data_IF_751325291325
#
_entry.id   IF_751325291325
#
_cell.length_a   1.000
_cell.length_b   1.000
_cell.length_c   1.000
_cell.angle_alpha   90.00
_cell.angle_beta   90.00
_cell.angle_gamma   90.00
#
_symmetry.space_group_name_H-M   'P 1'
#
loop_
_entity.id
_entity.type
_entity.pdbx_description
1 polymer ?
#
# COMPACT_ATOMS: atom_id res chain seq x y z
N UNK A 1 13.71 -18.61 -17.67
CA UNK A 1 14.01 -19.03 -19.14
C UNK A 1 12.51 -18.69 -19.56
N UNK A 2 12.95 -17.87 -20.88
CA UNK A 2 11.37 -17.33 -22.02
C UNK A 2 11.15 -19.06 -22.36
N UNK A 3 10.38 -18.84 -21.94
CA UNK A 3 9.41 -20.38 -22.72
C UNK A 3 9.41 -19.93 -24.14
N UNK A 4 9.31 -20.89 -25.04
CA UNK A 4 9.50 -20.27 -26.68
C UNK A 4 7.88 -20.57 -26.89
N UNK A 5 7.27 -21.20 -26.37
CA UNK A 5 5.89 -21.92 -26.33
C UNK A 5 5.17 -21.99 -25.39
N UNK A 6 3.54 -21.32 -25.26
CA UNK A 6 3.22 -21.48 -23.91
C UNK A 6 1.86 -22.43 -23.87
N UNK A 7 1.04 -22.81 -22.93
CA UNK A 7 0.02 -23.87 -23.66
C UNK A 7 -0.96 -23.03 -22.66
N UNK A 8 -2.08 -22.97 -23.16
CA UNK A 8 -3.44 -22.25 -22.49
C UNK A 8 -4.40 -23.44 -22.58
N UNK A 9 -4.81 -23.74 -21.58
CA UNK A 9 -6.35 -24.89 -21.86
C UNK A 9 -6.93 -24.50 -20.64
N UNK A 10 -8.30 -23.69 -20.88
CA UNK A 10 -9.48 -23.62 -20.28
C UNK A 10 -10.41 -24.71 -19.53
N UNK A 11 -9.95 -25.56 -19.77
CA UNK A 11 -10.94 -27.31 -19.87
C UNK A 11 -9.81 -27.69 -18.59
N UNK A 12 -8.50 -27.77 -18.85
CA UNK A 12 -7.18 -28.70 -17.89
C UNK A 12 -5.90 -27.94 -17.47
N UNK A 13 -6.41 -26.45 -18.05
CA UNK A 13 -5.18 -25.37 -17.60
C UNK A 13 -5.49 -24.84 -15.51
N UNK A 14 -4.17 -24.51 -14.99
CA UNK A 14 -4.68 -23.99 -14.13
C UNK A 14 -4.09 -22.94 -13.93
N UNK A 15 -4.19 -21.49 -13.61
CA UNK A 15 -3.55 -20.89 -13.23
C UNK A 15 -2.58 -20.80 -11.95
N UNK A 16 -3.26 -21.08 -10.69
CA UNK A 16 -2.31 -20.98 -9.88
C UNK A 16 -1.14 -22.12 -9.89
N UNK A 17 -1.10 -23.29 -10.11
CA UNK A 17 -0.44 -24.30 -10.44
C UNK A 17 0.24 -24.81 -11.99
N UNK A 18 -0.27 -24.11 -12.97
CA UNK A 18 0.23 -24.46 -14.41
C UNK A 18 1.89 -23.07 -14.74
N UNK A 19 2.29 -23.72 -15.46
CA UNK A 19 3.75 -23.39 -15.63
C UNK A 19 4.01 -23.23 -17.10
N UNK A 20 2.43 -23.23 -18.12
CA UNK A 20 2.48 -23.03 -19.35
C UNK A 20 3.18 -23.52 -20.38
N UNK A 21 3.39 -25.05 -19.30
CA UNK A 21 4.02 -26.34 -20.20
C UNK A 21 2.78 -27.06 -20.71
N UNK A 22 2.99 -27.79 -22.05
CA UNK A 22 2.15 -28.83 -22.48
C UNK A 22 1.33 -29.56 -21.26
N UNK A 23 2.19 -30.12 -20.39
CA UNK A 23 1.87 -30.91 -19.32
C UNK A 23 1.06 -29.88 -18.07
N UNK A 24 1.34 -29.00 -18.08
CA UNK A 24 0.61 -28.56 -17.12
C UNK A 24 0.30 -26.56 -17.85
N UNK A 25 -0.58 -26.88 -18.15
CA UNK A 25 -0.84 -25.74 -18.86
C UNK A 25 -1.07 -24.40 -18.26
N UNK A 26 -1.46 -23.30 -18.38
CA UNK A 26 -2.10 -22.13 -17.84
C UNK A 26 -3.76 -22.14 -17.97
N UNK A 27 -4.60 -21.80 -16.75
CA UNK A 27 -5.90 -21.88 -17.52
C UNK A 27 -6.37 -20.44 -18.06
N UNK A 28 -5.67 -19.12 -17.60
CA UNK A 28 -6.17 -17.94 -18.57
C UNK A 28 -4.91 -17.37 -19.60
N UNK A 29 -4.92 -17.29 -20.75
CA UNK A 29 -4.01 -16.28 -21.49
C UNK A 29 -3.50 -14.99 -20.58
N UNK A 30 -4.08 -14.68 -20.24
CA UNK A 30 -3.42 -13.17 -19.37
C UNK A 30 -2.30 -13.85 -18.30
N UNK A 31 -2.51 -14.71 -17.70
CA UNK A 31 -1.38 -15.45 -16.74
C UNK A 31 -0.16 -15.88 -17.46
N UNK A 32 -0.41 -16.21 -18.14
CA UNK A 32 0.51 -16.44 -19.17
C UNK A 32 1.66 -15.43 -20.14
N UNK A 33 0.49 -13.95 -20.37
CA UNK A 33 1.43 -13.20 -21.01
C UNK A 33 2.36 -12.32 -19.44
N UNK A 34 1.60 -12.31 -18.02
CA UNK A 34 1.95 -12.18 -16.69
C UNK A 34 3.43 -12.85 -16.36
N UNK A 35 3.30 -14.36 -16.67
CA UNK A 35 4.90 -14.75 -16.57
C UNK A 35 5.54 -14.70 -17.49
N UNK A 36 5.65 -14.22 -18.76
CA UNK A 36 6.43 -13.94 -19.99
C UNK A 36 7.13 -12.42 -19.69
N UNK A 37 5.91 -11.65 -19.22
CA UNK A 37 6.60 -9.83 -18.71
C UNK A 37 7.45 -9.25 -19.73
N UNK A 38 8.28 -9.50 -20.35
CA UNK A 38 9.01 -9.02 -21.49
C UNK A 38 8.37 -9.29 -22.92
N UNK A 39 8.69 -8.62 -23.92
CA UNK A 39 8.19 -9.05 -25.33
C UNK A 39 10.01 -9.19 -25.90
N UNK A 40 9.72 -9.91 -26.62
CA UNK A 40 8.83 -10.85 -27.78
C UNK A 40 7.86 -12.02 -27.17
N UNK A 41 6.53 -12.01 -27.04
CA UNK A 41 5.72 -12.44 -26.43
C UNK A 41 5.62 -14.53 -27.41
N UNK A 42 5.93 -15.79 -26.66
CA UNK A 42 5.74 -16.69 -27.36
C UNK A 42 5.35 -16.94 -28.17
N UNK A 43 4.81 -17.65 -28.49
CA UNK A 43 3.61 -18.84 -29.60
C UNK A 43 2.96 -19.35 -28.69
N UNK A 44 1.93 -18.78 -28.28
CA UNK A 44 0.66 -19.18 -27.78
C UNK A 44 -0.15 -20.39 -28.08
N UNK A 45 -0.67 -21.40 -27.60
CA UNK A 45 -1.27 -22.31 -27.81
C UNK A 45 -2.67 -22.68 -27.40
N UNK A 46 -3.87 -22.92 -27.76
CA UNK A 46 -5.41 -23.28 -26.93
C UNK A 46 -5.39 -24.22 -27.20
N UNK A 47 -6.86 -24.37 -26.49
CA UNK A 47 -7.20 -25.80 -27.04
C UNK A 47 -8.21 -25.31 -28.03
N UNK A 48 -7.83 -26.67 -29.06
CA UNK A 48 -8.72 -26.45 -30.31
C UNK A 48 -9.80 -27.18 -30.33
N UNK A 49 -10.73 -26.58 -31.06
CA UNK A 49 -12.50 -26.57 -31.47
C UNK A 49 -12.60 -28.10 -32.45
N UNK A 50 -11.71 -28.59 -33.15
CA UNK A 50 -11.34 -29.84 -34.07
C UNK A 50 -10.95 -30.56 -32.84
N UNK A 51 -11.90 -32.30 -33.62
CA UNK A 51 -11.72 -33.36 -32.60
C UNK A 51 -10.42 -33.94 -32.86
N UNK A 52 -9.64 -33.27 -33.93
CA UNK A 52 -8.68 -34.40 -34.47
C UNK A 52 -7.03 -33.98 -34.12
N UNK A 53 -7.44 -32.20 -33.43
CA UNK A 53 -6.33 -31.35 -33.03
C UNK A 53 -6.62 -30.69 -31.40
N UNK A 54 -5.54 -31.34 -30.29
CA UNK A 54 -5.55 -31.00 -29.36
C UNK A 54 -5.58 -29.56 -28.88
N UNK A 55 -3.97 -28.93 -29.39
CA UNK A 55 -3.51 -27.46 -29.61
C UNK A 55 -3.85 -27.09 -30.70
N UNK A 56 -4.24 -25.83 -31.13
CA UNK A 56 -4.62 -24.31 -31.87
C UNK A 56 -3.53 -23.68 -31.66
N UNK A 57 -2.89 -22.29 -32.78
CA UNK A 57 -2.77 -21.98 -32.13
C UNK A 57 -3.10 -20.47 -31.86
N UNK A 58 -3.25 -19.60 -30.78
CA UNK A 58 -3.89 -18.52 -30.70
C UNK A 58 -4.67 -17.74 -31.95
N UNK A 59 -5.73 -17.63 -31.59
CA UNK A 59 -6.40 -16.20 -32.38
C UNK A 59 -5.62 -15.04 -32.80
N UNK A 60 -5.34 -14.61 -33.95
CA UNK A 60 -4.95 -12.48 -33.73
C UNK A 60 -5.91 -12.26 -32.93
N UNK A 61 -6.76 -12.07 -33.16
CA UNK A 61 -8.17 -11.57 -31.86
C UNK A 61 -8.09 -11.81 -30.68
N UNK A 62 -7.97 -12.93 -30.36
CA UNK A 62 -7.70 -13.16 -28.94
C UNK A 62 -6.54 -13.04 -28.30
N UNK A 63 -5.04 -12.64 -29.19
CA UNK A 63 -4.14 -12.13 -29.05
C UNK A 63 -4.09 -11.05 -28.59
N UNK A 64 -4.71 -10.03 -29.11
CA UNK A 64 -4.81 -9.15 -29.42
C UNK A 64 -5.73 -8.27 -27.93
N UNK A 65 -6.40 -9.22 -27.50
CA UNK A 65 -7.39 -8.41 -26.53
C UNK A 65 -6.44 -9.10 -25.15
N UNK A 66 -5.39 -10.05 -25.09
CA UNK A 66 -5.11 -10.19 -23.74
C UNK A 66 -3.96 -9.84 -23.87
N UNK A 67 -2.76 -9.20 -24.76
CA UNK A 67 -1.99 -8.32 -25.05
C UNK A 67 -2.83 -6.58 -24.57
N UNK A 68 -3.93 -6.10 -25.08
CA UNK A 68 -4.99 -5.33 -24.00
C UNK A 68 -5.15 -4.83 -23.06
N UNK A 69 -5.55 -6.76 -22.47
CA UNK A 69 -5.87 -6.43 -20.77
C UNK A 69 -4.13 -6.88 -20.06
N UNK A 70 -2.94 -7.56 -20.34
CA UNK A 70 -2.02 -7.79 -19.87
C UNK A 70 -1.30 -5.94 -19.80
N UNK A 71 -1.15 -4.99 -20.94
CA UNK A 71 -0.97 -3.93 -20.87
C UNK A 71 -2.00 -2.69 -19.73
N UNK A 72 -2.73 -3.34 -19.58
CA UNK A 72 -3.92 -2.08 -18.96
C UNK A 72 -3.67 -2.93 -17.22
N UNK A 73 -3.07 -3.97 -16.71
CA UNK A 73 -2.90 -4.31 -15.42
C UNK A 73 -1.61 -4.42 -15.47
N UNK A 74 -0.21 -4.06 -16.56
CA UNK A 74 0.89 -3.94 -15.64
C UNK A 74 0.65 -2.02 -15.78
N UNK A 75 0.00 -1.30 -15.70
CA UNK A 75 0.08 0.55 -15.79
C UNK A 75 -0.94 0.48 -14.39
N UNK A 76 -1.47 -0.83 -13.37
CA UNK A 76 -2.26 -1.32 -12.87
C UNK A 76 -0.95 -1.34 -11.29
N UNK A 77 -0.58 -2.21 -11.72
CA UNK A 77 0.43 -3.04 -10.64
C UNK A 77 1.85 -1.93 -10.43
N UNK A 78 1.91 -0.92 -11.49
CA UNK A 78 3.05 -0.05 -11.01
C UNK A 78 3.04 1.03 -10.55
N UNK A 79 0.98 1.37 -11.02
CA UNK A 79 0.88 2.70 -10.14
C UNK A 79 0.31 2.34 -8.61
N UNK A 80 0.09 1.45 -8.55
CA UNK A 80 -0.22 0.60 -7.01
C UNK A 80 1.37 1.01 -6.21
N UNK A 81 2.36 -0.28 -7.25
CA UNK A 81 3.75 -0.02 -6.41
C UNK A 81 4.42 1.03 -6.20
N UNK A 82 4.70 2.21 -7.28
CA UNK A 82 4.44 3.40 -6.65
C UNK A 82 4.22 4.19 -5.85
N UNK A 83 2.84 4.06 -5.19
CA UNK A 83 2.35 5.21 -4.25
C UNK A 83 2.30 3.94 -2.85
N UNK A 84 2.61 2.70 -2.70
CA UNK A 84 3.15 1.96 -1.95
C UNK A 84 4.55 2.41 -1.83
N UNK A 85 5.27 2.55 -2.24
CA UNK A 85 7.10 3.21 -2.34
C UNK A 85 6.61 4.22 -1.65
N UNK A 86 5.99 4.83 -2.12
CA UNK A 86 5.87 6.71 -1.91
C UNK A 86 5.75 6.61 -0.43
N UNK A 87 4.64 6.02 0.30
CA UNK A 87 3.51 5.95 1.17
C UNK A 87 5.15 5.52 2.13
N UNK A 88 5.69 4.15 2.05
CA UNK A 88 6.92 4.01 2.87
C UNK A 88 7.50 4.41 3.18
N UNK A 89 8.64 5.65 2.21
CA UNK A 89 9.59 6.72 2.26
C UNK A 89 8.66 7.54 3.01
N UNK A 90 7.55 8.26 2.55
CA UNK A 90 6.92 9.18 3.57
C UNK A 90 6.68 8.98 4.88
N UNK A 91 6.32 7.64 5.55
CA UNK A 91 6.55 7.28 6.94
C UNK A 91 7.71 7.24 7.53
N UNK A 92 9.00 6.71 6.38
CA UNK A 92 9.62 6.89 7.23
C UNK A 92 10.49 7.82 7.56
N UNK A 93 10.73 9.15 6.78
CA UNK A 93 11.05 10.33 6.92
C UNK A 93 9.99 11.03 8.17
N UNK A 94 8.87 10.67 8.04
CA UNK A 94 8.26 11.39 9.17
C UNK A 94 8.60 10.91 10.72
N UNK A 95 9.28 9.27 10.53
CA UNK A 95 9.73 8.81 12.00
C UNK A 95 11.20 9.27 12.36
N UNK A 96 12.04 9.69 11.34
CA UNK A 96 12.90 10.83 11.32
C UNK A 96 12.92 11.48 12.11
N UNK A 97 12.30 12.56 11.43
CA UNK A 97 11.75 13.92 11.65
C UNK A 97 11.18 13.88 13.29
N UNK A 98 10.62 12.96 13.46
CA UNK A 98 9.92 12.85 15.07
C UNK A 98 10.95 12.23 16.08
N UNK A 99 11.63 11.71 15.56
CA UNK A 99 13.13 11.50 16.26
C UNK A 99 14.10 12.40 17.01
N UNK A 100 14.18 13.41 15.86
CA UNK A 100 15.03 14.82 15.88
C UNK A 100 14.90 15.65 16.90
N UNK A 101 13.17 15.91 17.26
CA UNK A 101 12.94 16.72 18.29
C UNK A 101 13.19 16.30 19.51
N UNK A 102 14.31 16.80 19.93
CA UNK A 102 14.78 17.05 21.51
C UNK A 102 13.97 17.71 21.84
N UNK A 103 12.88 17.80 22.55
CA UNK A 103 11.97 18.99 23.43
C UNK A 103 12.86 19.20 24.75
N UNK A 104 13.60 20.29 24.90
CA UNK A 104 14.42 20.30 26.03
C UNK A 104 13.29 21.31 26.66
N UNK A 105 13.25 20.99 27.80
CA UNK A 105 12.72 22.12 28.76
C UNK A 105 13.44 23.05 29.32
N UNK A 106 12.98 24.57 29.37
CA UNK A 106 13.80 25.61 29.48
C UNK A 106 13.85 25.60 31.03
N UNK A 107 15.31 25.41 32.07
CA UNK A 107 15.57 25.35 33.05
C UNK A 107 14.99 26.98 33.63
N UNK A 108 14.75 28.02 32.94
CA UNK A 108 14.14 29.42 33.37
C UNK A 108 12.56 29.71 34.24
N UNK A 109 12.04 28.76 33.79
CA UNK A 109 10.49 28.24 34.02
C UNK A 109 10.16 27.70 35.06
N UNK A 110 9.45 27.54 35.58
CA UNK A 110 8.85 27.03 36.75
C UNK A 110 8.76 25.60 36.36
N UNK A 111 9.49 24.51 37.42
CA UNK A 111 8.95 22.85 37.28
C UNK A 111 7.09 22.70 36.77
N UNK A 112 7.18 22.01 35.56
CA UNK A 112 5.60 21.69 35.54
C UNK A 112 5.05 20.31 36.41
N UNK A 113 4.03 20.83 37.16
CA UNK A 113 3.59 19.58 37.82
C UNK A 113 2.82 18.62 36.89
N UNK A 114 3.41 17.07 37.08
CA UNK A 114 2.66 16.34 36.54
C UNK A 114 1.28 15.79 37.12
N UNK A 115 0.32 16.38 36.62
CA UNK A 115 -1.31 16.06 36.85
C UNK A 115 -1.95 15.99 36.04
N UNK A 116 -3.33 14.42 36.56
CA UNK A 116 -4.48 14.23 35.24
C UNK A 116 -5.18 15.01 35.25
N UNK A 117 -5.88 14.73 33.85
CA UNK A 117 -6.86 15.69 33.63
C UNK A 117 -8.05 16.16 34.27
N UNK A 118 -8.65 15.07 35.24
CA UNK A 118 -9.92 14.95 36.07
C UNK A 118 -9.66 16.29 37.06
N UNK A 119 -8.32 16.50 37.57
CA UNK A 119 -7.24 17.51 38.30
C UNK A 119 -7.13 18.89 38.53
N UNK A 120 -7.22 19.19 37.23
CA UNK A 120 -6.64 20.59 36.04
C UNK A 120 -7.53 21.77 36.73
N UNK A 121 -8.72 21.65 37.02
CA UNK A 121 -9.42 22.67 37.98
C UNK A 121 -8.95 23.68 38.97
N UNK A 122 -8.08 22.23 39.42
CA UNK A 122 -7.13 23.43 41.26
C UNK A 122 -5.80 23.94 40.44
N UNK A 123 -5.23 23.49 38.70
CA UNK A 123 -4.07 24.09 38.91
C UNK A 123 -4.30 25.21 37.59
N UNK A 124 -5.42 25.62 37.34
CA UNK A 124 -5.51 27.03 36.36
C UNK A 124 -4.14 27.81 36.52
N UNK A 125 -3.81 28.53 35.53
CA UNK A 125 -2.70 29.49 35.76
C UNK A 125 -0.99 29.12 35.99
N UNK A 126 -1.23 27.70 36.31
CA UNK A 126 0.01 26.47 36.52
C UNK A 126 0.77 26.09 35.17
N UNK A 127 2.16 26.47 35.30
CA UNK A 127 2.26 25.45 34.39
C UNK A 127 2.40 23.65 34.82
N UNK A 128 1.77 22.84 34.25
CA UNK A 128 1.66 21.08 34.21
C UNK A 128 1.90 20.42 33.08
N UNK A 129 2.12 19.82 33.71
CA UNK A 129 2.62 18.03 32.28
C UNK A 129 1.38 17.24 32.88
N UNK A 130 0.97 16.90 31.48
CA UNK A 130 -0.40 16.51 31.35
C UNK A 130 0.19 15.17 30.05
N UNK A 131 -0.26 13.77 30.61
CA UNK A 131 -0.05 12.49 29.50
C UNK A 131 -1.49 12.24 29.34
N UNK A 132 -1.40 11.53 28.35
CA UNK A 132 -2.80 11.49 27.18
C UNK A 132 -2.50 10.59 25.82
N UNK A 133 -3.60 10.59 25.13
CA UNK A 133 -3.59 10.69 23.60
C UNK A 133 -3.96 11.67 23.06
N UNK A 134 -3.69 12.03 21.72
CA UNK A 134 -4.67 12.66 21.22
C UNK A 134 -5.72 12.20 20.35
N UNK A 135 -6.59 12.58 20.75
CA UNK A 135 -8.12 12.01 20.18
C UNK A 135 -8.58 12.88 18.91
N UNK A 136 -8.18 14.10 18.94
CA UNK A 136 -8.46 15.31 17.60
C UNK A 136 -7.21 16.16 17.81
N UNK A 137 -6.33 16.16 16.38
CA UNK A 137 -5.54 16.85 16.49
C UNK A 137 -5.91 18.26 14.93
N UNK A 138 -6.34 19.32 15.34
CA UNK A 138 -6.13 20.43 13.98
C UNK A 138 -4.78 21.03 14.06
N UNK A 139 -4.30 21.07 13.07
CA UNK A 139 -3.81 21.98 13.20
C UNK A 139 -3.97 23.07 11.58
N UNK A 140 -3.93 24.39 12.67
CA UNK A 140 -4.25 25.85 11.58
C UNK A 140 -2.48 26.52 11.73
N UNK A 141 -2.70 26.46 10.06
CA UNK A 141 -1.64 27.37 9.57
C UNK A 141 0.10 26.45 9.83
N UNK A 142 0.80 26.50 9.34
CA UNK A 142 2.42 25.84 10.00
C UNK A 142 2.35 25.92 11.83
N UNK A 143 2.09 26.97 12.57
CA UNK A 143 2.51 27.82 13.46
C UNK A 143 1.62 27.21 14.64
N UNK A 144 0.01 27.21 14.78
CA UNK A 144 -0.81 26.82 15.78
C UNK A 144 -1.08 25.39 15.62
N UNK A 145 -1.27 24.68 16.66
CA UNK A 145 -1.91 23.20 17.02
C UNK A 145 -2.85 23.22 18.21
N UNK A 146 -4.07 22.71 17.47
CA UNK A 146 -5.22 22.70 18.64
C UNK A 146 -5.58 21.09 18.79
N UNK A 147 -4.83 20.35 19.52
CA UNK A 147 -5.00 18.91 20.49
C UNK A 147 -5.62 18.83 21.59
N UNK A 148 -7.02 17.89 21.25
CA UNK A 148 -8.04 16.87 22.07
C UNK A 148 -7.02 16.17 22.89
N UNK A 149 -6.60 16.26 23.98
CA UNK A 149 -5.94 14.82 24.71
C UNK A 149 -7.12 14.65 25.50
N UNK A 150 -7.13 12.85 25.19
CA UNK A 150 -7.99 11.94 25.62
C UNK A 150 -7.20 11.32 27.11
N UNK A 151 -7.70 11.05 28.36
CA UNK A 151 -7.24 10.04 29.27
C UNK A 151 -8.18 9.17 30.25
N UNK A 152 -8.60 8.33 29.50
CA UNK A 152 -10.00 7.54 29.72
C UNK A 152 -11.17 8.12 29.49
N UNK A 153 -12.01 8.42 30.04
CA UNK A 153 -13.31 9.11 29.39
C UNK A 153 -13.16 10.69 29.36
N UNK A 154 -12.10 11.12 30.08
CA UNK A 154 -12.04 12.49 29.98
C UNK A 154 -11.05 13.18 28.89
N UNK A 155 -11.59 14.05 28.51
CA UNK A 155 -11.24 15.07 27.03
C UNK A 155 -10.31 16.59 27.89
N UNK A 156 -9.11 17.14 27.68
CA UNK A 156 -8.64 18.77 27.68
C UNK A 156 -8.48 18.64 26.26
N UNK A 157 -8.66 20.14 26.42
CA UNK A 157 -8.32 20.82 24.88
C UNK A 157 -7.13 21.84 25.38
N UNK A 158 -6.03 21.41 24.40
CA UNK A 158 -4.51 22.04 24.43
C UNK A 158 -4.11 22.71 23.23
N UNK A 159 -3.66 24.20 23.82
CA UNK A 159 -3.46 25.25 22.57
C UNK A 159 -2.01 25.01 22.44
N UNK A 160 -1.04 24.32 21.47
CA UNK A 160 0.18 24.63 21.12
C UNK A 160 0.10 25.42 20.41
N UNK A 161 1.08 27.11 20.10
CA UNK A 161 1.88 27.55 19.95
C UNK A 161 3.44 27.20 19.61
N UNK A 162 3.47 26.52 18.51
CA UNK A 162 5.42 26.51 18.25
C UNK A 162 5.93 27.95 18.34
#
# INVERSE_FOLDING_TARGET
MVLAELYVSDREGSDATGDGTKEKPFKTGLKALMTVGKEPFPTIYVDSQKENERWNVISKSQLKNIKKMWHREQMKSESREKKEAEDSLRREKNLEDAKKITIKNDPSLPEPKCVKISALEGYRGQRVKVFGWVHRLRRQVSVLQWSTLVHGEQCCSVWNAK
#
